data_IF_639354365101
#
_entry.id   IF_639354365101
#
_cell.length_a   1.000
_cell.length_b   1.000
_cell.length_c   1.000
_cell.angle_alpha   90.00
_cell.angle_beta   90.00
_cell.angle_gamma   90.00
#
_symmetry.space_group_name_H-M   'P 1'
#
loop_
_entity.id
_entity.type
_entity.pdbx_description
1 polymer ?
#
# COMPACT_ATOMS: atom_id res chain seq x y z
N UNK A 1 -14.51 -5.66 14.88
CA UNK A 1 -13.81 -4.86 13.74
C UNK A 1 -12.73 -6.06 13.04
N UNK A 2 -12.56 -6.17 11.86
CA UNK A 2 -12.09 -7.39 11.41
C UNK A 2 -10.38 -6.69 11.00
N UNK A 3 -9.84 -7.48 11.58
CA UNK A 3 -8.36 -7.39 11.79
C UNK A 3 -7.52 -7.19 10.45
N UNK A 4 -6.72 -5.72 10.46
CA UNK A 4 -6.03 -5.60 9.22
C UNK A 4 -4.99 -5.86 9.44
N UNK A 5 -4.73 -6.82 8.22
CA UNK A 5 -3.20 -7.76 7.40
C UNK A 5 -2.53 -6.86 6.77
N UNK A 6 -0.97 -6.14 7.19
CA UNK A 6 -0.43 -5.37 6.93
C UNK A 6 0.64 -5.74 5.88
N UNK A 7 1.06 -5.40 5.15
CA UNK A 7 1.52 -6.26 4.47
C UNK A 7 2.63 -4.97 3.88
N UNK A 8 4.31 -5.07 4.13
CA UNK A 8 5.06 -4.29 3.50
C UNK A 8 5.91 -4.24 2.34
N UNK A 9 6.20 -3.86 1.62
CA UNK A 9 6.90 -3.74 0.47
C UNK A 9 8.42 -4.47 0.43
N UNK A 10 8.63 -5.35 -0.15
CA UNK A 10 10.31 -6.18 -0.17
C UNK A 10 11.34 -5.13 -0.62
N UNK A 11 10.85 -4.19 -1.57
CA UNK A 11 11.80 -3.02 -2.02
C UNK A 11 11.98 -2.08 -0.60
N UNK A 12 11.55 -2.69 0.28
CA UNK A 12 12.17 -1.26 1.42
C UNK A 12 13.66 -1.56 2.31
N UNK A 13 14.21 -2.13 1.53
CA UNK A 13 16.19 -2.76 1.93
C UNK A 13 16.68 -2.05 1.54
N UNK A 14 17.30 -1.07 1.14
CA UNK A 14 18.87 -1.22 1.09
C UNK A 14 19.31 -0.33 -0.23
N UNK A 15 19.69 0.91 -0.27
CA UNK A 15 19.62 1.91 -1.36
C UNK A 15 19.26 2.94 -1.69
N UNK A 16 19.59 4.77 -1.91
CA UNK A 16 19.32 5.68 -2.40
C UNK A 16 17.54 5.80 -2.82
N UNK A 17 17.29 4.83 -3.51
CA UNK A 17 15.77 4.62 -4.00
C UNK A 17 14.56 3.61 -2.63
N UNK A 18 14.45 4.48 -1.32
CA UNK A 18 13.60 3.61 -0.49
C UNK A 18 11.96 4.49 -0.99
N UNK A 19 11.38 3.61 -1.64
CA UNK A 19 9.88 3.70 -1.45
C UNK A 19 9.32 3.06 -0.75
N UNK A 20 9.32 3.02 -0.12
CA UNK A 20 8.78 1.46 1.20
C UNK A 20 7.46 2.16 1.72
N UNK A 21 6.57 1.29 0.91
CA UNK A 21 4.88 1.39 0.68
C UNK A 21 4.48 0.22 1.82
N UNK A 22 3.39 0.25 2.34
CA UNK A 22 2.60 -0.68 3.30
C UNK A 22 0.97 -0.91 2.71
N UNK A 23 0.48 -1.87 2.55
CA UNK A 23 -0.53 -2.11 2.41
C UNK A 23 -1.45 -2.82 3.25
N UNK A 24 -2.80 -2.32 3.79
CA UNK A 24 -3.32 -3.39 4.84
C UNK A 24 -4.75 -3.41 4.28
N UNK A 25 -4.99 -4.99 4.21
CA UNK A 25 -5.96 -5.33 3.79
C UNK A 25 -7.04 -6.18 4.94
N UNK A 26 -7.94 -6.31 4.68
CA UNK A 26 -9.07 -6.61 5.72
C UNK A 26 -10.59 -6.47 4.77
N UNK A 27 -11.92 -7.10 6.06
CA UNK A 27 -13.18 -7.18 5.84
C UNK A 27 -13.25 -5.19 4.78
N UNK A 28 -12.44 -4.69 4.77
CA UNK A 28 -12.93 -3.10 4.68
C UNK A 28 -12.50 -2.41 3.56
N UNK A 29 -11.77 -1.37 3.68
CA UNK A 29 -11.02 -0.67 2.29
C UNK A 29 -9.65 -1.21 2.54
N UNK A 30 -9.22 -0.82 1.29
CA UNK A 30 -7.59 -1.03 1.50
C UNK A 30 -7.04 -0.05 1.78
N UNK A 31 -6.11 0.21 2.63
CA UNK A 31 -5.40 1.06 3.26
C UNK A 31 -3.98 1.18 2.95
N UNK A 32 -3.64 2.40 2.21
CA UNK A 32 -2.02 2.38 1.66
C UNK A 32 -1.07 3.32 2.64
N UNK A 33 0.17 3.27 3.06
CA UNK A 33 0.82 4.52 3.99
C UNK A 33 1.76 4.15 4.14
N UNK A 34 3.07 5.67 3.88
CA UNK A 34 4.31 5.09 3.37
C UNK A 34 4.21 4.79 4.57
N UNK A 35 5.88 3.68 4.63
CA UNK A 35 6.02 3.57 6.10
C UNK A 35 7.61 4.22 6.53
N UNK A 36 7.99 5.33 6.07
CA UNK A 36 8.93 5.98 6.69
C UNK A 36 8.12 7.51 7.04
N UNK A 37 7.09 7.78 6.57
CA UNK A 37 5.98 8.59 7.18
C UNK A 37 4.38 7.91 7.61
N UNK A 38 5.05 7.63 8.56
CA UNK A 38 3.78 7.48 9.24
C UNK A 38 2.26 8.26 9.75
N UNK A 39 3.04 9.25 10.28
CA UNK A 39 2.21 10.21 10.74
C UNK A 39 1.57 11.27 9.46
N UNK A 40 2.14 11.02 8.00
CA UNK A 40 1.98 11.50 7.13
C UNK A 40 0.35 11.75 6.72
N UNK A 41 -0.20 10.07 7.05
CA UNK A 41 -1.46 9.54 7.09
C UNK A 41 -1.49 8.15 6.16
N UNK A 42 -3.03 8.06 6.27
CA UNK A 42 -3.38 6.36 5.39
C UNK A 42 -4.29 7.20 4.55
N UNK A 43 -4.18 6.66 3.07
CA UNK A 43 -5.13 7.05 2.16
C UNK A 43 -6.09 5.32 2.28
N UNK A 44 -7.67 5.66 2.29
CA UNK A 44 -8.02 4.37 2.42
C UNK A 44 -8.99 4.56 0.67
N UNK A 45 -9.26 3.29 0.15
CA UNK A 45 -9.28 2.89 -1.05
C UNK A 45 -9.97 1.65 -1.25
N UNK A 46 -11.33 2.15 -2.12
CA UNK A 46 -12.13 0.86 -2.04
C UNK A 46 -11.19 -0.37 -2.69
N UNK A 47 -11.37 -1.71 -2.52
CA UNK A 47 -11.04 -2.82 -3.05
C UNK A 47 -11.07 -2.52 -4.32
N UNK A 48 -11.90 -2.77 -5.21
CA UNK A 48 -12.36 -2.18 -6.52
C UNK A 48 -11.21 -1.10 -7.00
N UNK A 49 -10.94 -0.23 -6.50
CA UNK A 49 -10.32 1.21 -7.40
C UNK A 49 -8.83 0.49 -7.27
N UNK A 50 -8.22 -0.02 -6.10
CA UNK A 50 -6.85 -0.68 -5.40
C UNK A 50 -6.72 -1.75 -6.67
N UNK A 51 -7.71 -2.49 -6.85
CA UNK A 51 -7.06 -3.76 -8.14
C UNK A 51 -6.97 -2.91 -9.35
N UNK A 52 -8.01 -1.89 -9.61
CA UNK A 52 -7.80 -0.94 -10.94
C UNK A 52 -6.53 -0.46 -10.98
N UNK A 53 -5.78 0.31 -10.06
CA UNK A 53 -5.24 0.67 -9.84
C UNK A 53 -3.42 -0.32 -10.38
N UNK A 54 -3.33 -1.15 -9.68
CA UNK A 54 -2.45 -1.79 -9.54
C UNK A 54 -2.30 -2.46 -11.40
N UNK A 55 -3.26 -3.03 -12.15
CA UNK A 55 -3.17 -3.48 -12.85
C UNK A 55 -3.42 -2.29 -14.54
N UNK A 56 -3.59 -1.26 -14.26
CA UNK A 56 -2.88 -0.12 -14.71
C UNK A 56 -1.74 0.31 -14.92
N UNK A 57 -0.60 -0.21 -13.46
CA UNK A 57 0.58 0.64 -13.00
C UNK A 57 1.35 -0.95 -13.81
N UNK A 58 0.76 -1.94 -13.94
CA UNK A 58 1.58 -3.11 -13.90
C UNK A 58 1.69 -3.28 -16.00
N UNK A 59 0.52 -2.18 -16.72
CA UNK A 59 0.28 -2.59 -17.98
C UNK A 59 1.43 -1.40 -18.51
N UNK A 60 1.86 -0.48 -17.80
CA UNK A 60 2.67 0.68 -17.86
C UNK A 60 4.41 0.30 -18.08
N UNK A 61 4.50 -0.92 -17.54
CA UNK A 61 5.86 -0.74 -17.43
C UNK A 61 6.54 -2.24 -18.37
#
# INVERSE_FOLDING_TARGET
>A
MGEISWRKSTRSGGGAGNNCVEVGTGAGPVLVRDTKDRDGGTLSVSPRAFRAFVAAVKTRY
#
